data_IF_957554846099
#
_entry.id   IF_957554846099
#
_cell.length_a   1.000
_cell.length_b   1.000
_cell.length_c   1.000
_cell.angle_alpha   90.00
_cell.angle_beta   90.00
_cell.angle_gamma   90.00
#
_symmetry.space_group_name_H-M   'P 1'
#
loop_
_entity.id
_entity.type
_entity.pdbx_description
1 polymer ?
#
# COMPACT_ATOMS: atom_id res chain seq x y z
N UNK A 1 8.37 -3.38 21.21
CA UNK A 1 7.79 -3.09 20.09
C UNK A 1 8.30 -2.11 18.99
N UNK A 2 8.39 -2.48 17.99
CA UNK A 2 9.81 -1.17 17.11
C UNK A 2 7.95 -0.74 16.01
N UNK A 3 7.33 0.57 16.42
CA UNK A 3 6.45 0.74 15.16
C UNK A 3 7.51 1.89 14.16
N UNK A 4 7.82 1.08 12.95
CA UNK A 4 8.32 1.84 11.57
C UNK A 4 7.18 2.51 11.49
N UNK A 5 7.48 3.78 11.51
CA UNK A 5 6.01 5.09 11.15
C UNK A 5 6.25 5.09 9.93
N UNK A 6 5.76 4.87 8.56
CA UNK A 6 6.02 5.01 7.64
C UNK A 6 6.18 6.28 7.38
N UNK A 7 6.52 7.54 7.35
CA UNK A 7 6.25 8.73 6.87
C UNK A 7 6.35 8.82 4.88
N UNK A 8 4.80 8.59 4.77
CA UNK A 8 4.39 8.96 3.49
C UNK A 8 5.36 10.24 3.11
N UNK A 9 6.44 9.57 2.54
CA UNK A 9 6.93 11.53 1.52
C UNK A 9 6.26 11.24 0.32
N UNK A 10 5.31 11.89 0.15
CA UNK A 10 4.40 12.71 -0.61
C UNK A 10 3.52 11.43 -1.58
N UNK A 11 2.36 11.95 -1.76
CA UNK A 11 1.43 11.16 -2.88
C UNK A 11 2.69 10.56 -3.94
N UNK A 12 2.69 9.12 -3.78
CA UNK A 12 2.77 8.93 -5.08
C UNK A 12 2.83 9.80 -6.74
N UNK A 13 3.82 9.74 -7.40
CA UNK A 13 3.10 10.17 -8.78
C UNK A 13 3.08 9.60 -10.12
N UNK A 14 2.94 8.07 -9.85
CA UNK A 14 2.87 6.60 -10.18
C UNK A 14 2.27 5.82 -10.10
N UNK A 15 1.53 5.00 -10.36
CA UNK A 15 0.61 3.87 -9.64
C UNK A 15 1.79 2.94 -9.30
N UNK A 16 1.48 2.21 -8.33
CA UNK A 16 2.35 1.67 -7.66
C UNK A 16 1.77 0.05 -7.91
N UNK A 17 3.03 -1.03 -7.58
CA UNK A 17 2.54 -2.47 -7.79
C UNK A 17 2.53 -2.78 -5.95
N UNK A 18 1.17 -3.14 -5.62
CA UNK A 18 1.42 -4.48 -4.16
C UNK A 18 1.43 -5.71 -4.69
N UNK A 19 2.52 -6.16 -4.19
CA UNK A 19 3.00 -7.69 -4.05
C UNK A 19 2.32 -8.19 -3.16
N UNK A 20 1.34 -9.57 -2.93
CA UNK A 20 1.13 -10.24 -1.55
C UNK A 20 0.58 -11.54 -2.20
N UNK A 21 1.93 -12.86 -1.42
CA UNK A 21 2.00 -14.26 -2.38
C UNK A 21 2.80 -14.08 -3.22
N UNK A 22 1.98 -15.02 -4.23
CA UNK A 22 2.26 -14.50 -5.92
C UNK A 22 1.36 -13.80 -6.49
N UNK A 23 0.42 -12.83 -6.20
CA UNK A 23 -0.14 -11.92 -6.51
C UNK A 23 -0.06 -10.60 -6.65
N UNK A 24 -0.10 -10.12 -7.74
CA UNK A 24 0.47 -8.84 -8.12
C UNK A 24 -0.72 -7.82 -7.93
N UNK A 25 -0.92 -6.31 -7.46
CA UNK A 25 -1.62 -5.30 -7.61
C UNK A 25 -1.45 -4.11 -7.97
N UNK A 26 -2.28 -3.62 -9.24
CA UNK A 26 -1.69 -2.34 -9.68
C UNK A 26 -2.31 -1.15 -9.01
N UNK A 27 -2.47 -0.54 -8.07
CA UNK A 27 -2.33 0.68 -7.52
C UNK A 27 -2.56 1.87 -8.06
N UNK A 28 -3.58 2.12 -8.61
CA UNK A 28 -3.37 3.48 -8.86
C UNK A 28 -3.46 4.89 -8.10
N UNK A 29 -2.79 5.87 -8.45
CA UNK A 29 -2.66 7.40 -7.84
C UNK A 29 -3.82 8.20 -7.15
N UNK A 30 -3.53 8.32 -6.38
CA UNK A 30 -4.68 8.71 -5.74
C UNK A 30 -5.46 7.65 -4.81
N UNK A 31 -5.02 6.33 -4.46
CA UNK A 31 -5.23 5.40 -3.36
C UNK A 31 -5.23 5.59 -2.30
N UNK A 32 -6.29 5.78 -1.41
CA UNK A 32 -5.83 6.40 0.13
C UNK A 32 -5.31 5.29 0.81
N UNK A 33 -4.26 5.74 1.77
CA UNK A 33 -3.47 4.59 2.57
C UNK A 33 -4.17 3.94 3.53
N UNK A 34 -5.47 4.42 4.19
CA UNK A 34 -6.68 3.53 4.28
C UNK A 34 -6.84 2.44 4.06
N UNK A 35 -6.85 2.46 2.85
CA UNK A 35 -7.53 1.20 1.43
C UNK A 35 -6.23 0.03 1.17
N UNK A 36 -5.12 1.06 1.63
CA UNK A 36 -3.74 0.12 1.31
C UNK A 36 -4.01 -1.19 2.75
N UNK A 37 -4.57 -0.42 3.80
CA UNK A 37 -4.12 -0.93 4.49
C UNK A 37 -5.04 -2.17 5.16
N UNK A 38 -6.39 -1.81 4.64
CA UNK A 38 -7.33 -2.90 4.64
C UNK A 38 -7.52 -3.61 3.79
N UNK A 39 -6.39 -3.82 2.50
CA UNK A 39 -6.17 -4.53 1.40
C UNK A 39 -5.28 -5.66 2.11
N UNK A 40 -4.37 -5.00 2.66
CA UNK A 40 -3.21 -6.09 3.07
C UNK A 40 -3.79 -6.89 4.57
N UNK A 41 -4.65 -5.93 5.02
CA UNK A 41 -5.42 -6.84 6.42
C UNK A 41 -6.24 -7.85 5.91
N UNK A 42 -6.66 -8.03 4.65
CA UNK A 42 -7.82 -8.77 3.90
C UNK A 42 -7.00 -9.96 3.25
N UNK A 43 -6.17 -9.19 3.08
CA UNK A 43 -5.38 -10.23 2.10
C UNK A 43 -4.14 -11.51 2.41
N UNK A 44 -3.98 -10.80 3.71
CA UNK A 44 -2.84 -11.70 4.99
C UNK A 44 -3.02 -13.00 5.59
#
# INVERSE_FOLDING_TARGET
EKTTRYQVAQAPVANMTLSINDVELSIPQGTPVAYLAELIGVLS
#
